data_IF_547182542356
#
_entry.id   IF_547182542356
#
_cell.length_a   1.000
_cell.length_b   1.000
_cell.length_c   1.000
_cell.angle_alpha   90.00
_cell.angle_beta   90.00
_cell.angle_gamma   90.00
#
_symmetry.space_group_name_H-M   'P 1'
#
loop_
_entity.id
_entity.type
_entity.pdbx_description
1 polymer ?
#
# COMPACT_ATOMS: atom_id res chain seq x y z
N UNK A 1 20.44 0.77 20.89
CA UNK A 1 21.26 1.89 19.56
C UNK A 1 21.80 2.94 20.74
N UNK A 2 23.11 3.49 20.87
CA UNK A 2 23.80 4.53 21.72
C UNK A 2 24.04 5.34 20.86
N UNK A 3 23.41 7.01 21.20
CA UNK A 3 23.21 7.92 20.69
C UNK A 3 24.41 8.65 20.87
N UNK A 4 25.21 8.27 22.30
CA UNK A 4 26.39 9.01 22.50
C UNK A 4 25.73 9.86 24.02
N UNK A 5 26.56 10.94 24.62
CA UNK A 5 26.18 11.44 25.46
C UNK A 5 26.07 12.86 25.65
N UNK A 6 24.71 13.64 26.09
CA UNK A 6 24.53 14.73 25.85
C UNK A 6 23.98 15.24 27.25
N UNK A 7 24.51 16.76 27.38
CA UNK A 7 23.89 17.66 28.46
C UNK A 7 22.82 17.97 28.13
N UNK A 8 21.43 17.93 29.18
CA UNK A 8 20.04 18.31 29.01
C UNK A 8 20.41 19.34 30.13
N UNK A 9 19.84 21.15 29.32
CA UNK A 9 20.18 21.99 30.18
C UNK A 9 18.49 22.80 29.88
N UNK A 10 17.64 22.75 31.13
CA UNK A 10 16.37 23.58 31.32
C UNK A 10 16.19 24.98 30.99
N UNK A 11 15.90 25.41 30.21
CA UNK A 11 16.10 26.67 29.86
C UNK A 11 14.87 27.93 30.80
N UNK A 12 14.08 26.94 31.68
CA UNK A 12 13.05 28.07 32.54
C UNK A 12 11.75 28.11 31.98
N UNK A 13 11.98 27.87 30.22
CA UNK A 13 10.43 28.76 29.52
C UNK A 13 9.83 26.76 28.85
N UNK A 14 8.20 26.62 29.49
CA UNK A 14 7.77 25.74 29.25
C UNK A 14 7.90 24.74 27.92
N UNK A 15 8.70 25.21 26.48
CA UNK A 15 8.90 24.48 25.72
C UNK A 15 10.60 24.15 25.11
N UNK A 16 11.32 23.60 25.68
CA UNK A 16 12.77 23.76 24.76
C UNK A 16 12.60 22.53 23.73
N UNK A 17 13.09 23.38 22.07
CA UNK A 17 13.78 22.52 21.62
C UNK A 17 14.42 21.52 21.50
N UNK A 18 14.80 20.11 21.03
CA UNK A 18 15.56 19.62 20.81
C UNK A 18 15.80 18.64 19.66
N UNK A 19 17.06 19.07 19.17
CA UNK A 19 17.34 18.58 17.51
C UNK A 19 17.80 17.12 18.14
N UNK A 20 17.54 16.09 17.12
CA UNK A 20 18.14 15.25 17.31
C UNK A 20 18.68 14.61 15.55
N UNK A 21 20.03 14.31 15.71
CA UNK A 21 20.28 13.66 13.83
C UNK A 21 19.80 12.47 13.95
N UNK A 22 19.37 12.11 12.81
CA UNK A 22 18.25 10.68 12.48
C UNK A 22 19.37 10.12 11.89
N UNK A 23 19.95 8.50 11.93
CA UNK A 23 20.48 7.83 10.79
C UNK A 23 19.87 7.73 9.55
N UNK A 24 20.13 8.02 8.49
CA UNK A 24 19.60 7.56 7.43
C UNK A 24 18.31 6.76 7.51
N UNK A 25 18.26 5.43 8.26
CA UNK A 25 17.11 4.76 7.73
C UNK A 25 16.01 5.23 8.30
N UNK A 26 16.21 6.24 9.22
CA UNK A 26 14.94 6.86 10.12
C UNK A 26 14.73 8.46 9.20
N UNK A 27 14.75 8.85 8.19
CA UNK A 27 15.21 10.09 7.90
C UNK A 27 13.31 9.68 7.16
N UNK A 28 12.53 9.26 7.23
CA UNK A 28 11.52 9.30 6.57
C UNK A 28 10.65 9.89 8.08
N UNK A 29 11.18 10.65 9.49
CA UNK A 29 10.51 10.57 10.01
C UNK A 29 11.21 12.20 10.07
N UNK A 30 12.01 12.76 9.17
CA UNK A 30 12.77 14.04 9.63
C UNK A 30 10.99 15.20 9.87
N UNK A 31 11.16 16.29 10.45
CA UNK A 31 9.71 16.92 10.79
C UNK A 31 8.49 16.33 11.20
N UNK A 32 8.56 14.94 11.27
CA UNK A 32 7.73 14.39 12.34
C UNK A 32 7.61 15.07 13.55
N UNK A 33 6.52 15.60 14.46
CA UNK A 33 6.16 16.00 15.74
C UNK A 33 5.93 14.45 16.79
N UNK A 34 7.61 14.58 17.54
CA UNK A 34 7.70 13.91 18.40
C UNK A 34 7.49 14.54 19.98
N UNK A 35 6.94 13.28 20.89
CA UNK A 35 6.47 13.58 22.09
C UNK A 35 7.42 12.91 22.55
N UNK A 36 8.50 13.95 23.55
CA UNK A 36 9.58 13.51 24.44
C UNK A 36 8.75 13.25 25.73
N UNK A 37 9.25 11.73 26.14
CA UNK A 37 8.97 11.38 27.20
C UNK A 37 9.76 10.20 27.92
N UNK A 38 10.07 10.94 29.49
CA UNK A 38 11.42 10.17 30.56
C UNK A 38 10.36 9.06 30.83
N UNK A 39 10.79 7.48 30.87
CA UNK A 39 10.99 6.82 31.22
C UNK A 39 11.51 6.74 32.46
N UNK A 40 11.02 6.86 33.85
CA UNK A 40 11.57 6.63 34.78
C UNK A 40 11.47 4.47 35.16
N UNK A 41 12.85 4.04 35.42
CA UNK A 41 12.94 2.92 35.51
C UNK A 41 13.95 2.80 36.18
N UNK A 42 14.48 1.16 35.98
CA UNK A 42 15.56 0.74 36.32
C UNK A 42 16.94 1.06 35.82
N UNK A 43 16.44 1.75 34.82
CA UNK A 43 17.39 2.32 33.79
C UNK A 43 16.31 3.75 33.46
N UNK A 44 16.88 4.44 33.65
CA UNK A 44 15.69 5.65 33.09
C UNK A 44 16.60 6.00 31.49
N UNK A 45 14.87 6.42 30.67
CA UNK A 45 15.05 6.27 29.20
C UNK A 45 14.70 7.24 28.87
N UNK A 46 15.35 8.68 27.88
CA UNK A 46 14.17 9.23 26.81
C UNK A 46 13.74 8.75 25.61
N UNK A 47 12.36 9.00 25.82
CA UNK A 47 11.64 8.03 24.54
C UNK A 47 11.26 9.23 23.89
N UNK A 48 11.68 8.90 22.76
CA UNK A 48 11.17 10.09 21.11
C UNK A 48 10.00 9.52 20.59
N UNK A 49 8.73 9.68 20.87
CA UNK A 49 7.30 9.05 20.38
C UNK A 49 6.72 9.59 19.00
N UNK A 50 6.90 9.39 17.97
CA UNK A 50 6.86 10.21 16.70
C UNK A 50 5.22 10.05 16.64
N UNK A 51 4.49 10.95 16.30
CA UNK A 51 3.26 11.09 15.91
C UNK A 51 2.69 10.73 14.81
N UNK A 52 2.33 9.76 14.87
CA UNK A 52 2.25 8.87 13.58
C UNK A 52 0.57 8.90 12.76
N UNK A 53 -0.16 9.76 13.44
CA UNK A 53 -1.96 10.12 13.90
C UNK A 53 -2.08 10.31 12.14
N UNK A 54 -1.53 11.19 12.09
CA UNK A 54 -1.89 11.50 10.23
C UNK A 54 -1.13 10.78 9.27
N UNK A 55 -0.71 9.85 9.40
CA UNK A 55 -0.22 8.49 8.78
C UNK A 55 -1.23 7.52 8.91
N UNK A 56 -1.65 7.32 9.75
CA UNK A 56 -2.91 6.39 10.36
C UNK A 56 -4.04 6.86 9.91
N UNK A 57 -4.65 8.32 9.58
CA UNK A 57 -5.90 9.04 9.12
C UNK A 57 -5.46 8.79 7.60
N UNK A 58 -4.17 9.16 6.90
CA UNK A 58 -3.93 8.73 4.96
C UNK A 58 -4.79 6.98 5.35
N UNK A 59 -4.39 5.99 5.84
CA UNK A 59 -4.68 4.81 5.67
C UNK A 59 -6.30 4.41 6.13
N UNK A 60 -6.83 5.40 7.41
CA UNK A 60 -8.26 4.95 7.03
C UNK A 60 -8.96 5.52 5.85
N UNK A 61 -8.51 6.64 5.49
CA UNK A 61 -8.96 7.22 3.99
C UNK A 61 -8.60 6.63 2.97
N UNK A 62 -7.54 5.86 2.71
CA UNK A 62 -7.27 4.98 1.40
C UNK A 62 -7.78 3.64 1.51
N UNK A 63 -8.52 3.17 2.95
CA UNK A 63 -9.40 2.15 2.92
C UNK A 63 -10.48 2.73 2.61
N UNK A 64 -11.15 3.70 3.24
CA UNK A 64 -12.67 3.84 2.21
C UNK A 64 -12.95 3.77 1.22
N UNK A 65 -11.88 4.83 0.65
CA UNK A 65 -11.23 4.94 -0.81
C UNK A 65 -12.02 3.50 -1.62
N UNK A 66 -10.98 2.64 -1.16
CA UNK A 66 -10.89 1.23 -1.43
C UNK A 66 -12.33 0.47 -1.54
N UNK A 67 -12.96 0.80 -0.48
CA UNK A 67 -14.37 0.56 0.43
C UNK A 67 -15.46 0.98 -1.04
N UNK A 68 -15.82 1.88 -1.16
CA UNK A 68 -16.15 2.83 -2.21
C UNK A 68 -16.01 2.12 -3.89
N UNK A 69 -14.45 2.09 -4.12
CA UNK A 69 -14.49 1.27 -5.41
C UNK A 69 -15.00 -0.07 -5.45
N UNK A 70 -14.82 -0.79 -4.44
CA UNK A 70 -15.57 -1.83 -4.78
C UNK A 70 -17.15 -2.09 -3.50
N UNK A 71 -17.83 -1.23 -3.84
CA UNK A 71 -18.98 -1.54 -3.01
C UNK A 71 -19.87 -2.41 -3.85
N UNK A 72 -19.62 -2.36 -5.32
CA UNK A 72 -20.02 -2.90 -6.56
C UNK A 72 -19.95 -4.54 -6.26
N UNK A 73 -18.64 -5.26 -5.84
CA UNK A 73 -18.74 -6.31 -5.58
C UNK A 73 -19.20 -7.41 -4.05
N UNK A 74 -18.83 -5.82 -2.77
CA UNK A 74 -19.19 -6.87 -1.65
C UNK A 74 -18.34 -5.93 -0.78
N UNK A 75 -18.97 -6.37 0.37
CA UNK A 75 -18.50 -5.56 2.08
C UNK A 75 -17.55 -5.84 2.01
N UNK A 76 -16.30 -5.03 2.55
CA UNK A 76 -14.94 -5.56 2.93
C UNK A 76 -15.06 -5.50 4.48
N UNK A 77 -16.06 -4.40 5.05
CA UNK A 77 -15.80 -4.41 6.39
C UNK A 77 -14.46 -2.72 6.37
N UNK A 78 -14.77 -2.58 7.76
CA UNK A 78 -13.93 -1.04 8.60
C UNK A 78 -12.80 -1.71 8.20
N UNK A 79 -11.64 -0.67 8.13
CA UNK A 79 -10.35 -0.97 8.93
C UNK A 79 -9.87 -1.50 9.54
N UNK A 80 -9.00 -2.75 9.67
CA UNK A 80 -8.87 -3.09 10.97
C UNK A 80 -7.06 -3.27 10.88
N UNK A 81 -6.38 -2.51 11.65
CA UNK A 81 -4.82 -2.82 12.00
C UNK A 81 -4.20 -4.32 11.73
N UNK A 82 -5.50 -5.13 12.72
CA UNK A 82 -5.08 -6.56 12.97
C UNK A 82 -4.77 -7.44 11.41
N UNK A 83 -5.39 -6.89 10.75
CA UNK A 83 -5.06 -7.58 9.27
C UNK A 83 -3.94 -7.18 8.43
N UNK A 84 -3.24 -6.67 8.80
CA UNK A 84 -1.86 -5.63 8.26
C UNK A 84 -0.68 -6.54 9.38
N UNK A 85 0.13 -6.17 8.68
CA UNK A 85 1.85 -6.74 9.52
C UNK A 85 2.28 -4.81 9.62
N UNK A 86 1.32 -4.30 10.06
CA UNK A 86 2.06 -2.82 10.51
C UNK A 86 3.12 -1.95 10.97
N UNK A 87 3.97 -1.64 10.49
CA UNK A 87 5.07 -1.05 11.08
C UNK A 87 5.70 -0.01 10.45
N UNK A 88 6.90 0.72 11.26
CA UNK A 88 7.42 1.78 10.45
C UNK A 88 7.80 1.93 9.67
N UNK A 89 8.38 1.07 8.86
CA UNK A 89 9.01 0.83 7.96
C UNK A 89 8.72 -0.57 7.17
N UNK A 90 8.58 -0.41 5.54
CA UNK A 90 8.19 -1.73 4.88
C UNK A 90 9.84 -2.77 5.16
N UNK A 91 8.82 -3.96 5.42
CA UNK A 91 9.55 -5.22 6.27
C UNK A 91 10.25 -5.61 4.59
N UNK A 92 11.18 -6.35 4.75
CA UNK A 92 11.99 -6.85 3.30
C UNK A 92 11.23 -8.19 2.99
N UNK A 93 10.64 -8.77 3.69
CA UNK A 93 9.62 -10.15 3.32
C UNK A 93 8.59 -10.17 4.15
N UNK A 94 7.72 -10.79 4.22
CA UNK A 94 6.27 -11.14 4.38
C UNK A 94 5.79 -12.75 4.48
N UNK A 95 4.76 -13.20 5.25
CA UNK A 95 4.24 -14.19 4.88
C UNK A 95 2.62 -13.82 5.16
N UNK A 96 2.19 -13.68 6.24
CA UNK A 96 0.72 -14.23 6.22
C UNK A 96 -0.05 -13.06 5.80
N UNK A 97 0.43 -11.88 6.51
CA UNK A 97 -0.50 -10.58 6.01
C UNK A 97 0.09 -9.54 5.81
N UNK A 98 -0.24 -8.42 4.68
CA UNK A 98 0.17 -7.52 3.73
C UNK A 98 0.99 -6.52 4.47
N UNK A 99 1.65 -6.17 4.38
CA UNK A 99 2.72 -5.00 5.34
C UNK A 99 1.90 -3.91 4.83
N UNK A 100 1.89 -2.53 5.45
CA UNK A 100 1.75 -1.46 5.81
C UNK A 100 2.98 -0.49 6.60
N UNK A 101 3.61 0.43 6.05
CA UNK A 101 4.43 1.31 6.74
C UNK A 101 3.88 2.41 6.63
N UNK A 102 4.10 3.12 8.08
CA UNK A 102 3.98 4.70 8.24
C UNK A 102 4.70 5.46 7.58
N UNK A 103 5.98 4.95 7.28
CA UNK A 103 6.98 5.56 6.61
C UNK A 103 6.14 5.84 5.05
N UNK A 104 5.75 4.77 4.33
CA UNK A 104 5.22 5.22 3.34
C UNK A 104 4.00 6.33 2.93
N UNK A 105 3.25 5.93 3.94
CA UNK A 105 2.04 7.18 4.49
C UNK A 105 2.73 8.15 4.59
N UNK A 106 3.98 8.98 5.58
CA UNK A 106 4.49 9.88 5.49
C UNK A 106 4.87 10.42 4.20
N UNK A 107 5.70 9.61 3.69
CA UNK A 107 5.86 9.94 1.99
C UNK A 107 4.92 10.74 1.32
N UNK A 108 3.74 9.55 0.80
CA UNK A 108 2.78 10.16 0.28
C UNK A 108 2.23 11.89 0.65
N UNK A 109 2.50 11.78 2.06
CA UNK A 109 1.57 12.74 3.23
C UNK A 109 2.80 13.99 2.36
N UNK A 110 3.73 13.60 2.49
CA UNK A 110 4.78 14.80 2.16
C UNK A 110 4.85 15.21 0.83
N UNK A 111 4.85 14.60 -0.08
CA UNK A 111 5.19 14.85 -1.75
C UNK A 111 6.75 14.93 -1.78
N UNK A 112 7.50 14.14 -1.41
CA UNK A 112 9.05 14.18 -0.97
C UNK A 112 9.50 14.45 -2.72
N UNK A 113 8.96 13.44 -3.58
CA UNK A 113 9.16 13.55 -5.14
C UNK A 113 7.95 12.85 -5.69
N UNK A 114 7.59 13.42 -7.03
CA UNK A 114 6.33 12.99 -6.70
C UNK A 114 6.68 11.07 -7.68
N UNK A 115 7.51 10.50 -8.09
CA UNK A 115 7.88 9.52 -8.36
C UNK A 115 7.69 8.51 -7.20
N UNK A 116 8.39 9.10 -6.04
CA UNK A 116 8.32 8.02 -4.80
C UNK A 116 7.32 8.04 -4.20
N UNK A 117 6.51 9.44 -4.22
CA UNK A 117 5.10 9.05 -3.53
C UNK A 117 4.20 8.29 -4.23
N UNK A 118 4.25 8.05 -5.66
CA UNK A 118 3.49 7.60 -6.54
C UNK A 118 3.72 6.01 -6.26
N UNK A 119 5.28 5.57 -5.85
CA UNK A 119 5.51 4.07 -5.36
C UNK A 119 5.16 3.79 -4.33
N UNK A 120 5.19 4.80 -3.08
CA UNK A 120 4.49 4.38 -1.83
C UNK A 120 3.14 4.23 -1.98
N UNK A 121 2.28 4.97 -2.50
CA UNK A 121 0.95 5.25 -3.08
C UNK A 121 0.39 4.15 -3.68
N UNK A 122 1.17 3.34 -4.45
CA UNK A 122 1.07 2.23 -5.05
C UNK A 122 0.87 0.82 -3.96
N UNK A 123 2.75 1.18 -3.41
CA UNK A 123 2.73 0.01 -2.32
C UNK A 123 1.59 -0.05 -1.06
N UNK A 124 1.13 0.84 -0.59
CA UNK A 124 -0.10 1.06 0.10
C UNK A 124 -1.58 0.57 -0.85
N UNK A 125 -1.88 1.07 -1.44
CA UNK A 125 -3.25 0.25 -2.13
C UNK A 125 -2.75 -0.99 -2.59
N UNK A 126 -1.90 -1.33 -2.98
CA UNK A 126 -1.46 -2.71 -3.35
C UNK A 126 -2.07 -3.85 -2.07
N UNK A 127 -1.41 -3.39 -0.97
CA UNK A 127 -1.12 -4.31 0.24
C UNK A 127 -2.64 -4.14 0.62
N UNK A 128 -3.35 -2.90 0.50
CA UNK A 128 -5.15 -2.70 0.99
C UNK A 128 -5.82 -3.52 0.37
N UNK A 129 -5.72 -3.67 -1.16
CA UNK A 129 -6.67 -4.54 -2.37
C UNK A 129 -6.15 -5.97 -1.76
N UNK A 130 -4.77 -6.83 -1.19
CA UNK A 130 -4.66 -8.09 -0.98
C UNK A 130 -5.55 -8.44 0.12
N UNK A 131 -5.42 -7.47 1.38
CA UNK A 131 -6.34 -7.35 2.60
C UNK A 131 -8.07 -7.68 2.25
N UNK A 132 -8.14 -6.58 1.21
CA UNK A 132 -10.05 -6.56 0.78
C UNK A 132 -10.07 -7.98 -0.07
N UNK A 133 -9.09 -8.29 -1.17
CA UNK A 133 -9.23 -9.35 -1.89
C UNK A 133 -9.49 -11.00 -0.69
N UNK A 134 -8.59 -10.91 0.34
CA UNK A 134 -9.49 -12.18 1.20
C UNK A 134 -10.17 -11.65 1.95
N UNK A 135 -11.00 -10.52 2.45
CA UNK A 135 -12.03 -10.88 2.96
C UNK A 135 -13.44 -11.34 2.48
N UNK A 136 -13.15 -10.74 1.12
CA UNK A 136 -14.13 -11.47 0.19
C UNK A 136 -14.09 -12.17 -0.16
N UNK A 137 -12.98 -13.73 -0.26
CA UNK A 137 -13.26 -15.27 0.12
C UNK A 137 -12.07 -15.11 -1.28
N UNK A 138 -11.05 -14.33 -1.55
CA UNK A 138 -9.70 -14.74 -2.56
C UNK A 138 -8.90 -15.73 -1.76
N UNK A 139 -8.59 -16.71 -2.24
CA UNK A 139 -7.47 -17.44 -2.05
C UNK A 139 -5.87 -16.34 -1.62
N UNK A 140 -5.13 -16.80 -1.06
CA UNK A 140 -3.66 -16.03 -0.84
C UNK A 140 -3.34 -15.52 -2.09
N UNK A 141 -3.18 -17.10 -2.89
CA UNK A 141 -2.56 -16.62 -4.16
C UNK A 141 -3.23 -15.47 -5.52
N UNK A 142 -4.09 -15.55 -4.97
CA UNK A 142 -5.09 -14.74 -6.44
C UNK A 142 -5.30 -13.50 -5.65
N UNK A 143 -5.05 -13.51 -4.16
CA UNK A 143 -5.44 -12.05 -3.43
C UNK A 143 -4.02 -11.22 -3.51
N UNK A 144 -3.12 -12.14 -3.65
CA UNK A 144 -2.06 -11.50 -3.91
C UNK A 144 -1.54 -10.99 -5.59
N UNK A 145 -2.21 -11.36 -6.38
CA UNK A 145 -2.10 -10.92 -7.65
C UNK A 145 -3.13 -9.71 -7.85
N UNK A 146 -4.26 -9.56 -7.28
CA UNK A 146 -5.71 -8.98 -7.72
C UNK A 146 -5.13 -7.46 -6.81
N UNK A 147 -4.39 -7.60 -5.33
CA UNK A 147 -3.54 -6.38 -4.80
C UNK A 147 -2.93 -6.08 -5.57
N UNK A 148 -1.46 -6.78 -6.31
CA UNK A 148 -1.22 -5.96 -7.58
C UNK A 148 -1.51 -5.03 -8.78
N UNK A 149 -2.63 -6.08 -9.47
CA UNK A 149 -3.26 -5.96 -10.30
C UNK A 149 -4.27 -4.24 -9.90
N UNK A 150 -4.79 -4.42 -8.77
CA UNK A 150 -5.41 -3.04 -8.76
C UNK A 150 -4.39 -2.32 -8.24
N UNK A 151 -3.12 -2.14 -8.03
CA UNK A 151 -2.18 -1.06 -7.60
C UNK A 151 -1.71 -0.24 -9.10
N UNK A 152 -1.38 -1.65 -9.88
CA UNK A 152 -1.31 -1.29 -11.30
C UNK A 152 -1.80 -0.44 -11.87
N UNK A 153 -3.30 -0.81 -12.05
CA UNK A 153 -4.56 -0.19 -12.25
C UNK A 153 -4.54 1.07 -11.73
N UNK A 154 -4.61 1.77 -10.93
CA UNK A 154 -4.85 2.96 -10.32
C UNK A 154 -3.59 3.73 -10.41
N UNK A 155 -2.49 3.41 -10.17
CA UNK A 155 -1.00 4.22 -10.19
C UNK A 155 0.06 3.99 -11.32
N UNK A 156 -0.60 2.84 -12.15
CA UNK A 156 0.51 2.32 -13.29
C UNK A 156 1.79 1.84 -12.73
N UNK A 157 1.96 1.70 -11.36
CA UNK A 157 3.31 1.06 -10.74
C UNK A 157 3.00 -0.37 -10.23
N UNK A 158 3.71 -1.59 -10.65
CA UNK A 158 3.52 -2.72 -10.29
C UNK A 158 4.64 -3.03 -8.98
N UNK A 159 3.86 -3.52 -7.82
CA UNK A 159 4.30 -3.66 -6.67
C UNK A 159 4.84 -4.83 -6.10
N UNK A 160 4.24 -6.14 -7.00
CA UNK A 160 4.68 -7.46 -6.92
C UNK A 160 5.49 -7.56 -8.39
N UNK A 161 6.03 -8.68 -8.55
CA UNK A 161 6.64 -9.62 -9.62
C UNK A 161 6.06 -10.71 -10.37
N UNK A 162 5.46 -11.26 -10.79
CA UNK A 162 5.11 -12.52 -11.19
C UNK A 162 3.78 -12.49 -11.34
N UNK A 163 3.11 -11.12 -11.70
CA UNK A 163 1.36 -11.11 -12.06
C UNK A 163 1.18 -10.53 -13.63
N UNK A 164 2.48 -10.35 -13.97
CA UNK A 164 2.33 -9.40 -15.88
C UNK A 164 1.14 -9.77 -16.64
N UNK A 165 1.38 -11.31 -16.13
CA UNK A 165 -0.25 -12.26 -16.83
C UNK A 165 -1.73 -11.21 -16.73
N UNK A 166 -1.70 -11.12 -14.78
CA UNK A 166 -3.11 -10.63 -14.27
C UNK A 166 -3.24 -9.28 -14.59
N UNK A 167 -1.73 -8.70 -14.71
CA UNK A 167 -2.23 -7.32 -14.92
C UNK A 167 -2.34 -7.13 -16.27
N UNK A 168 -2.25 -7.90 -17.52
CA UNK A 168 -2.21 -7.37 -18.60
C UNK A 168 -3.60 -7.68 -19.21
N UNK A 169 -4.51 -8.82 -18.24
CA UNK A 169 -5.50 -9.50 -18.74
C UNK A 169 -6.63 -7.91 -18.00
N UNK A 170 -6.53 -7.66 -17.11
CA UNK A 170 -6.90 -6.66 -15.87
C UNK A 170 -7.05 -5.41 -16.59
N UNK A 171 -5.67 -5.06 -17.35
CA UNK A 171 -5.94 -3.57 -18.13
C UNK A 171 -6.94 -3.04 -19.32
N UNK A 172 -6.75 -4.83 -19.53
CA UNK A 172 -8.23 -4.95 -20.90
C UNK A 172 -9.12 -4.99 -20.14
N UNK A 173 -10.15 -5.79 -19.30
CA UNK A 173 -11.18 -5.91 -18.59
C UNK A 173 -11.35 -4.44 -17.79
N UNK A 174 -10.37 -3.85 -17.35
CA UNK A 174 -10.87 -2.56 -16.50
C UNK A 174 -11.50 -1.24 -17.73
N UNK A 175 -10.66 -0.93 -18.76
CA UNK A 175 -10.83 -0.03 -19.73
C UNK A 175 -11.65 -0.35 -20.79
N UNK A 176 -12.55 -2.02 -21.13
CA UNK A 176 -13.34 -2.35 -22.11
C UNK A 176 -14.51 -1.67 -22.19
N UNK A 177 -14.91 -0.19 -21.57
CA UNK A 177 -16.28 -0.02 -21.81
C UNK A 177 -15.51 2.05 -21.62
N UNK A 178 -14.56 2.35 -21.27
CA UNK A 178 -14.13 3.98 -20.94
C UNK A 178 -12.54 4.69 -21.02
N UNK A 179 -12.43 5.80 -21.14
CA UNK A 179 -11.29 6.92 -21.27
C UNK A 179 -10.55 7.29 -20.09
N UNK A 180 -9.32 7.48 -20.27
CA UNK A 180 -7.89 7.16 -19.76
C UNK A 180 -7.90 6.83 -18.25
N UNK A 181 -6.84 6.78 -17.67
CA UNK A 181 -6.16 6.14 -16.59
C UNK A 181 -6.28 7.19 -15.57
N UNK A 182 -6.46 7.03 -14.23
CA UNK A 182 -6.79 8.09 -13.07
C UNK A 182 -5.39 8.43 -12.77
N UNK A 183 -4.65 9.41 -12.91
CA UNK A 183 -3.01 10.19 -12.12
C UNK A 183 -3.38 9.84 -10.93
N UNK A 184 -2.21 9.17 -10.34
CA UNK A 184 -2.08 8.77 -9.33
C UNK A 184 -2.68 9.68 -7.87
N UNK A 185 -1.82 11.00 -8.26
CA UNK A 185 -2.49 11.82 -7.32
C UNK A 185 -3.73 12.24 -7.28
N UNK A 186 -4.42 12.00 -7.76
CA UNK A 186 -6.34 11.80 -7.87
C UNK A 186 -6.63 10.46 -7.30
N UNK A 187 -6.00 9.45 -6.63
CA UNK A 187 -6.86 8.49 -5.64
C UNK A 187 -6.91 8.49 -4.02
N UNK A 188 -6.88 10.08 -3.79
CA UNK A 188 -7.34 10.87 -2.78
C UNK A 188 -8.65 11.34 -2.96
N UNK A 189 -9.61 11.61 -4.03
CA UNK A 189 -10.83 12.06 -4.63
C UNK A 189 -11.56 10.60 -5.04
N UNK A 190 -12.58 10.86 -4.20
CA UNK A 190 -13.76 9.69 -4.18
C UNK A 190 -14.08 9.68 -5.54
N UNK A 191 -14.65 10.81 -6.79
CA UNK A 191 -14.88 10.18 -7.62
C UNK A 191 -13.96 9.20 -8.68
N UNK A 192 -12.77 9.40 -8.70
CA UNK A 192 -12.22 8.74 -8.94
C UNK A 192 -12.51 7.05 -8.89
N UNK A 193 -12.78 7.07 -7.50
CA UNK A 193 -13.17 5.68 -7.23
C UNK A 193 -14.52 5.16 -7.43
N UNK A 194 -15.23 5.82 -7.52
CA UNK A 194 -16.95 5.54 -7.80
C UNK A 194 -16.63 5.51 -9.50
N UNK A 195 -15.98 6.04 -10.50
CA UNK A 195 -16.18 5.96 -11.34
C UNK A 195 -14.80 4.66 -12.03
N UNK A 196 -14.06 4.24 -11.07
CA UNK A 196 -13.18 3.18 -11.33
C UNK A 196 -14.46 1.56 -11.10
N UNK A 197 -15.10 1.81 -10.15
CA UNK A 197 -16.20 0.83 -9.30
C UNK A 197 -16.58 -0.33 -10.91
N UNK A 198 -17.07 0.28 -11.89
CA UNK A 198 -17.77 -1.26 -12.90
C UNK A 198 -16.10 -1.43 -13.84
N UNK A 199 -15.20 -1.05 -13.38
CA UNK A 199 -13.97 -1.36 -14.02
C UNK A 199 -13.10 -2.73 -12.47
N UNK A 200 -13.48 -1.75 -11.52
CA UNK A 200 -13.11 -3.10 -10.35
C UNK A 200 -13.68 -4.65 -10.47
N UNK A 201 -15.25 -4.10 -10.63
CA UNK A 201 -16.04 -5.19 -10.84
C UNK A 201 -15.68 -6.33 -11.45
N UNK A 202 -15.74 -5.74 -13.03
CA UNK A 202 -14.92 -7.00 -13.53
C UNK A 202 -13.97 -8.02 -13.81
N UNK A 203 -12.96 -6.80 -13.50
CA UNK A 203 -11.84 -7.39 -12.48
C UNK A 203 -11.86 -8.72 -11.62
N UNK A 204 -12.92 -8.02 -10.94
CA UNK A 204 -12.72 -9.26 -9.74
C UNK A 204 -13.72 -10.61 -10.56
N UNK A 205 -14.48 -9.90 -11.00
CA UNK A 205 -15.32 -10.98 -11.79
C UNK A 205 -14.59 -12.05 -12.80
N UNK A 206 -13.60 -11.56 -12.91
CA UNK A 206 -12.39 -12.42 -13.56
C UNK A 206 -11.69 -13.20 -12.76
N UNK A 207 -11.70 -12.96 -11.47
CA UNK A 207 -10.56 -13.48 -10.63
C UNK A 207 -12.03 -14.19 -9.54
N UNK A 208 -12.61 -14.10 -9.49
CA UNK A 208 -13.61 -14.80 -9.03
C UNK A 208 -13.71 -16.00 -9.88
N UNK A 209 -14.28 -15.87 -10.97
CA UNK A 209 -13.74 -17.20 -12.19
C UNK A 209 -12.56 -18.06 -11.88
N UNK A 210 -11.39 -17.50 -11.99
CA UNK A 210 -9.76 -18.14 -11.50
C UNK A 210 -10.24 -19.00 -10.40
N UNK A 211 -10.84 -18.84 -9.05
CA UNK A 211 -11.22 -18.87 -7.58
C UNK A 211 -11.85 -20.38 -8.06
N UNK A 212 -12.38 -20.13 -9.11
CA UNK A 212 -13.84 -21.57 -8.46
C UNK A 212 -13.40 -22.55 -9.84
N UNK A 213 -12.35 -22.15 -10.80
CA UNK A 213 -11.67 -22.54 -11.24
C UNK A 213 -10.29 -22.61 -12.25
N UNK A 214 -9.85 -23.24 -11.08
CA UNK A 214 -8.21 -23.06 -11.03
C UNK A 214 -7.33 -23.55 -12.11
N UNK A 215 -7.66 -24.47 -12.96
CA UNK A 215 -7.39 -24.75 -14.33
C UNK A 215 -7.54 -24.04 -15.65
N UNK A 216 -8.96 -23.09 -15.58
CA UNK A 216 -8.79 -22.27 -16.65
C UNK A 216 -7.74 -21.07 -16.50
N UNK A 217 -7.41 -20.43 -15.06
CA UNK A 217 -6.39 -19.70 -14.67
C UNK A 217 -4.33 -20.16 -15.24
N UNK A 218 -4.72 -21.07 -15.05
CA UNK A 218 -3.47 -21.99 -15.46
C UNK A 218 -3.34 -22.00 -16.71
N UNK A 219 -3.48 -22.55 -17.76
CA UNK A 219 -4.38 -23.14 -18.99
C UNK A 219 -4.06 -21.24 -19.56
N UNK A 220 -4.73 -20.37 -19.16
CA UNK A 220 -5.04 -18.67 -19.79
C UNK A 220 -3.71 -18.58 -19.48
N UNK A 221 -2.87 -18.80 -18.46
CA UNK A 221 -1.27 -17.98 -17.89
C UNK A 221 -0.55 -18.53 -19.24
N UNK A 222 -0.43 -19.79 -19.11
CA UNK A 222 0.33 -20.76 -20.02
C UNK A 222 0.60 -20.13 -21.33
N UNK A 223 -0.67 -20.52 -22.01
CA UNK A 223 -0.98 -19.80 -23.55
C UNK A 223 -0.82 -18.37 -23.77
N UNK A 224 -0.26 -17.45 -22.60
CA UNK A 224 0.30 -15.90 -22.72
C UNK A 224 1.32 -16.37 -22.38
N UNK A 225 2.29 -16.96 -22.24
CA UNK A 225 3.39 -16.51 -21.92
C UNK A 225 4.25 -17.38 -23.17
N UNK A 226 3.15 -18.22 -24.04
CA UNK A 226 3.66 -19.13 -25.22
C UNK A 226 2.97 -18.40 -26.08
N UNK A 227 2.70 -17.42 -26.44
CA UNK A 227 2.06 -16.20 -27.26
C UNK A 227 3.31 -15.02 -27.23
N UNK A 228 4.04 -14.70 -26.10
CA UNK A 228 4.67 -13.75 -25.81
C UNK A 228 6.37 -14.68 -26.41
N UNK A 229 6.35 -15.68 -26.02
CA UNK A 229 7.81 -16.66 -26.62
C UNK A 229 7.71 -16.84 -27.71
N UNK A 230 6.95 -16.64 -29.00
CA UNK A 230 6.72 -16.94 -30.46
C UNK A 230 6.91 -15.54 -30.40
N UNK A 231 6.18 -14.38 -30.02
CA UNK A 231 6.20 -12.89 -31.04
C UNK A 231 7.74 -13.12 -30.44
N UNK A 232 8.60 -13.09 -29.40
CA UNK A 232 10.08 -12.81 -29.20
C UNK A 232 11.12 -13.97 -29.69
N UNK A 233 10.88 -14.95 -30.20
CA UNK A 233 11.43 -15.85 -31.30
C UNK A 233 11.65 -15.81 -32.03
N UNK A 234 10.73 -14.63 -32.79
CA UNK A 234 11.20 -14.45 -34.91
C UNK A 234 11.30 -13.54 -34.80
N UNK A 235 13.01 -13.74 -34.59
CA UNK A 235 13.72 -12.72 -35.22
C UNK A 235 15.08 -13.57 -35.22
#
# INVERSE_FOLDING_TARGET
MYFGSRRIRSAGRASGSVEVTLPPQLHGLQEIKCRLMLRDGTHPEIVLQPDLSTAHTLLLQLWQKLRMGMAGIGEIGDFDPSNFALALFPPRHWQQRPPLAYADALTVLRKVTDDESHEALARLTGYMAIAAGQRLGLSETLALAFGDTLAYLLTGISVLAGTEFERGLAMRLFWEQQTPAPHASSLLDDQVWQQAGPGLSRVWEQFDVWQNMPERHTIARQNWYRALTVEMGSV
#
